data_IF_224050657510
#
_entry.id   IF_224050657510
#
_cell.length_a   1.000
_cell.length_b   1.000
_cell.length_c   1.000
_cell.angle_alpha   90.00
_cell.angle_beta   90.00
_cell.angle_gamma   90.00
#
_symmetry.space_group_name_H-M   'P 1'
#
loop_
_entity.id
_entity.type
_entity.pdbx_description
1 polymer ?
#
# COMPACT_ATOMS: atom_id res chain seq x y z
N UNK A 1 -14.57 33.90 0.33
CA UNK A 1 -13.36 34.27 -0.36
C UNK A 1 -12.45 33.63 -1.39
N UNK A 2 -12.13 32.64 -1.34
CA UNK A 2 -11.01 31.72 -2.27
C UNK A 2 -11.63 31.43 -3.29
N UNK A 3 -13.24 31.09 -3.41
CA UNK A 3 -14.03 30.00 -4.07
C UNK A 3 -13.61 28.40 -3.97
N UNK A 4 -12.27 28.35 -3.02
CA UNK A 4 -12.28 26.44 -2.96
C UNK A 4 -12.97 25.41 -1.87
N UNK A 5 -13.16 24.48 -2.42
CA UNK A 5 -14.09 23.86 -1.19
C UNK A 5 -13.24 23.37 -0.04
N UNK A 6 -13.81 23.24 0.94
CA UNK A 6 -12.95 23.64 2.53
C UNK A 6 -13.36 21.77 2.97
N UNK A 7 -11.84 21.19 3.44
CA UNK A 7 -12.00 20.05 3.67
C UNK A 7 -11.81 19.69 5.27
N UNK A 8 -12.15 19.22 6.12
CA UNK A 8 -11.71 18.41 7.79
C UNK A 8 -11.81 17.17 8.40
N UNK A 9 -11.09 16.97 9.39
CA UNK A 9 -10.94 15.69 9.91
C UNK A 9 -12.14 15.55 10.47
N UNK A 10 -12.83 14.94 10.98
CA UNK A 10 -13.94 13.95 11.72
C UNK A 10 -13.24 12.79 12.40
N UNK A 11 -14.26 12.85 13.51
CA UNK A 11 -13.31 11.42 14.78
C UNK A 11 -14.69 11.17 15.48
N UNK A 12 -15.44 11.81 15.25
CA UNK A 12 -17.00 11.41 16.24
C UNK A 12 -18.16 12.37 15.66
N UNK A 13 -19.07 11.88 16.26
CA UNK A 13 -20.62 12.62 16.18
C UNK A 13 -20.62 13.62 16.25
N UNK A 14 -20.01 14.51 17.04
CA UNK A 14 -20.02 16.23 17.59
C UNK A 14 -19.01 16.86 16.25
N UNK A 15 -17.69 16.11 15.79
CA UNK A 15 -17.29 17.26 15.29
C UNK A 15 -17.96 17.13 13.34
N UNK A 16 -18.70 16.05 13.27
CA UNK A 16 -19.72 16.10 11.79
C UNK A 16 -20.70 17.02 12.17
N UNK A 17 -21.21 17.30 13.50
CA UNK A 17 -22.34 18.13 13.34
C UNK A 17 -21.82 19.65 13.78
N UNK A 18 -20.76 20.21 13.82
CA UNK A 18 -19.99 21.31 14.10
C UNK A 18 -19.34 21.70 12.77
N UNK A 19 -19.07 20.32 11.38
CA UNK A 19 -18.57 20.74 10.29
C UNK A 19 -19.73 20.87 9.28
N UNK A 20 -20.71 20.25 9.91
CA UNK A 20 -22.29 20.68 9.00
C UNK A 20 -22.55 21.59 9.35
N UNK A 21 -22.35 22.39 10.84
CA UNK A 21 -23.59 23.60 11.08
C UNK A 21 -22.22 24.76 10.17
N UNK A 22 -21.01 24.41 10.65
CA UNK A 22 -20.27 25.37 9.74
C UNK A 22 -20.13 25.45 8.21
N UNK A 23 -20.54 24.76 7.44
CA UNK A 23 -20.87 23.98 6.07
C UNK A 23 -19.43 24.18 5.27
N UNK A 24 -19.06 22.52 5.74
CA UNK A 24 -17.77 22.56 5.51
C UNK A 24 -18.44 21.09 4.26
N UNK A 25 -17.45 21.31 3.23
CA UNK A 25 -17.86 20.77 2.01
C UNK A 25 -17.24 19.25 2.17
N UNK A 26 -16.33 18.79 2.50
CA UNK A 26 -15.87 17.26 2.50
C UNK A 26 -15.46 17.53 4.01
N UNK A 27 -15.54 15.75 3.63
CA UNK A 27 -14.94 15.63 5.61
C UNK A 27 -14.25 14.50 5.51
N UNK A 28 -13.17 14.29 6.29
CA UNK A 28 -12.81 12.76 6.08
C UNK A 28 -12.72 12.12 7.13
N UNK A 29 -12.53 10.75 7.15
CA UNK A 29 -12.50 10.14 8.68
C UNK A 29 -10.38 9.69 8.82
N UNK A 30 -10.19 9.94 9.40
CA UNK A 30 -8.70 10.02 10.29
C UNK A 30 -8.06 8.25 10.16
N UNK A 31 -7.09 8.12 9.68
CA UNK A 31 -6.70 6.20 10.13
C UNK A 31 -6.40 6.10 10.98
N UNK A 32 -6.47 6.53 12.26
CA UNK A 32 -6.96 6.21 13.98
C UNK A 32 -8.23 6.23 14.27
N UNK A 33 -9.18 6.78 13.31
CA UNK A 33 -10.33 6.89 13.37
C UNK A 33 -11.16 5.52 12.52
N UNK A 34 -10.35 5.29 11.34
CA UNK A 34 -10.85 4.24 10.71
C UNK A 34 -10.91 2.75 10.74
N UNK A 35 -9.98 2.51 12.19
CA UNK A 35 -9.65 1.28 12.64
C UNK A 35 -10.48 0.70 13.58
N UNK A 36 -11.54 1.53 13.81
CA UNK A 36 -12.90 1.68 14.90
C UNK A 36 -13.97 1.42 13.82
N UNK A 37 -14.58 0.11 14.27
CA UNK A 37 -16.10 -0.01 13.03
C UNK A 37 -16.84 0.76 13.58
N UNK A 38 -16.87 0.77 15.24
CA UNK A 38 -17.85 1.70 16.13
C UNK A 38 -17.88 3.08 15.82
N UNK A 39 -16.52 3.81 15.67
CA UNK A 39 -16.50 5.06 15.51
C UNK A 39 -17.31 5.64 14.22
N UNK A 40 -16.71 4.90 12.97
CA UNK A 40 -16.96 4.71 11.87
C UNK A 40 -18.59 4.38 11.35
N UNK A 41 -18.94 4.08 12.74
CA UNK A 41 -20.33 3.74 12.45
C UNK A 41 -21.43 5.07 13.23
N UNK A 42 -20.54 5.06 14.30
CA UNK A 42 -21.19 6.51 14.81
C UNK A 42 -21.19 7.60 13.92
N UNK A 43 -19.77 7.82 13.26
CA UNK A 43 -19.57 9.09 12.14
C UNK A 43 -20.93 8.83 11.12
N UNK A 44 -20.90 7.63 10.25
CA UNK A 44 -22.01 7.16 9.16
C UNK A 44 -23.12 7.61 10.14
N UNK A 45 -23.66 7.30 11.28
CA UNK A 45 -24.90 7.71 11.80
C UNK A 45 -25.12 9.29 11.65
N UNK A 46 -24.64 9.67 12.08
CA UNK A 46 -24.93 11.23 12.41
C UNK A 46 -24.42 11.96 10.71
N UNK A 47 -24.25 11.43 10.12
CA UNK A 47 -23.91 12.00 8.30
C UNK A 47 -25.06 11.59 7.78
N UNK A 48 -26.44 10.84 8.05
CA UNK A 48 -27.05 10.08 7.17
C UNK A 48 -28.31 11.55 7.04
N UNK A 49 -28.47 11.71 5.57
CA UNK A 49 -29.84 12.40 5.27
C UNK A 49 -28.73 13.61 4.84
N UNK A 50 -27.27 13.77 4.82
CA UNK A 50 -26.36 14.56 4.39
C UNK A 50 -25.89 14.35 2.84
N UNK A 51 -25.91 15.13 1.57
CA UNK A 51 -25.25 15.32 0.59
C UNK A 51 -23.44 15.10 0.47
N UNK A 52 -22.80 15.56 1.58
CA UNK A 52 -20.94 15.71 1.88
C UNK A 52 -20.55 14.92 1.21
N UNK A 53 -19.48 14.98 0.78
CA UNK A 53 -18.20 14.73 0.32
C UNK A 53 -17.74 13.61 1.56
N UNK A 54 -17.33 12.30 1.46
CA UNK A 54 -16.89 11.77 2.95
C UNK A 54 -15.19 11.43 2.16
N UNK A 55 -14.14 11.15 3.00
CA UNK A 55 -13.18 10.42 2.09
C UNK A 55 -12.96 9.66 3.42
N UNK A 56 -12.11 8.48 2.91
CA UNK A 56 -11.75 7.50 4.38
C UNK A 56 -10.42 7.11 3.96
N UNK A 57 -9.62 7.90 4.94
CA UNK A 57 -8.10 7.47 5.36
C UNK A 57 -7.97 5.82 5.33
N UNK A 58 -7.12 4.94 4.88
CA UNK A 58 -6.63 3.58 5.26
C UNK A 58 -6.42 3.63 6.33
N UNK A 59 -6.87 2.38 7.18
CA UNK A 59 -6.03 2.12 8.62
C UNK A 59 -4.88 2.22 9.07
N UNK A 60 -4.03 2.94 10.25
CA UNK A 60 -3.26 2.70 10.70
C UNK A 60 -2.35 1.39 10.22
N UNK A 61 -2.76 0.02 10.18
CA UNK A 61 -2.22 -1.49 10.32
C UNK A 61 -2.57 -1.77 8.54
N UNK A 62 -2.24 -2.75 8.23
CA UNK A 62 -1.88 -3.18 6.73
C UNK A 62 -3.48 -3.88 6.71
N UNK A 63 -4.15 -3.63 6.87
CA UNK A 63 -5.68 -4.42 7.09
C UNK A 63 -7.00 -3.80 5.95
N UNK A 64 -6.68 -4.79 4.74
CA UNK A 64 -7.35 -4.14 3.78
C UNK A 64 -8.92 -4.23 4.07
N UNK A 65 -9.27 -5.54 4.97
CA UNK A 65 -10.71 -5.85 5.03
C UNK A 65 -11.47 -4.91 6.02
N UNK A 66 -10.09 -4.32 6.95
CA UNK A 66 -10.81 -2.99 7.81
C UNK A 66 -10.96 -1.63 6.95
N UNK A 67 -10.71 -1.12 5.96
CA UNK A 67 -10.58 -0.06 5.32
C UNK A 67 -11.73 -0.29 4.09
N UNK A 68 -12.18 -1.27 3.70
CA UNK A 68 -13.36 -1.54 3.01
C UNK A 68 -15.03 -1.43 3.20
N UNK A 69 -14.52 -1.91 5.09
CA UNK A 69 -15.55 -2.17 5.97
C UNK A 69 -15.67 -0.88 6.47
N UNK A 70 -14.89 -0.03 6.71
CA UNK A 70 -15.20 1.29 6.82
C UNK A 70 -15.88 2.19 5.34
N UNK A 71 -15.38 1.90 4.17
CA UNK A 71 -16.69 2.25 3.21
C UNK A 71 -17.65 1.85 2.95
N UNK A 72 -18.23 0.32 3.14
CA UNK A 72 -19.18 0.06 2.94
C UNK A 72 -20.18 0.30 4.35
N UNK A 73 -19.77 0.96 5.40
CA UNK A 73 -20.84 1.63 6.85
C UNK A 73 -20.90 2.87 6.13
N UNK A 74 -20.48 3.85 5.32
CA UNK A 74 -20.34 4.66 5.04
C UNK A 74 -21.80 4.77 3.90
N UNK A 75 -21.15 4.07 2.87
CA UNK A 75 -22.43 3.91 1.82
C UNK A 75 -23.46 3.16 2.88
N UNK A 76 -23.58 2.31 3.50
CA UNK A 76 -24.99 1.69 4.16
C UNK A 76 -25.70 3.11 4.83
N UNK A 77 -25.04 4.08 5.50
CA UNK A 77 -25.59 5.12 5.57
C UNK A 77 -26.28 6.08 4.43
N UNK A 78 -26.12 5.63 3.17
CA UNK A 78 -26.84 6.43 2.03
C UNK A 78 -26.26 7.73 1.58
N UNK A 79 -24.90 7.72 2.12
CA UNK A 79 -23.44 8.29 1.76
C UNK A 79 -23.25 7.82 0.36
N UNK A 80 -23.98 8.44 -0.95
CA UNK A 80 -22.75 8.10 -2.29
C UNK A 80 -22.07 8.89 -2.52
N UNK A 81 -21.54 10.01 -2.16
CA UNK A 81 -20.00 10.80 -2.49
C UNK A 81 -19.18 10.19 -1.45
N UNK A 82 -18.27 8.97 -2.22
CA UNK A 82 -17.43 8.58 -1.17
C UNK A 82 -16.26 8.26 -2.24
N UNK A 83 -14.63 9.20 -1.33
CA UNK A 83 -13.66 8.52 -1.67
C UNK A 83 -12.67 8.22 -0.82
N UNK A 84 -11.37 7.73 -1.02
CA UNK A 84 -10.40 7.06 0.18
C UNK A 84 -8.89 7.80 -0.79
N UNK A 85 -8.72 7.78 1.08
CA UNK A 85 -7.47 8.25 0.93
C UNK A 85 -6.50 7.71 1.73
N UNK A 86 -5.26 6.76 0.79
CA UNK A 86 -3.98 6.23 0.70
C UNK A 86 -2.70 7.01 1.65
N UNK A 87 -2.43 7.15 3.01
CA UNK A 87 -1.49 7.60 3.65
C UNK A 87 -0.47 6.48 4.29
N UNK A 88 -0.61 5.62 3.65
CA UNK A 88 0.60 4.25 3.80
C UNK A 88 0.17 3.66 5.22
N UNK A 89 0.83 2.69 5.77
CA UNK A 89 0.44 1.86 7.32
C UNK A 89 2.12 2.21 8.07
N UNK A 90 1.72 1.80 8.96
CA UNK A 90 2.60 1.87 10.54
C UNK A 90 3.31 0.68 9.60
N UNK A 91 4.24 1.00 10.21
CA UNK A 91 5.75 -0.54 10.32
C UNK A 91 6.57 -0.33 11.38
N UNK A 92 7.00 -1.68 12.27
CA UNK A 92 7.87 -1.29 13.16
C UNK A 92 9.45 -1.60 13.10
N UNK A 93 9.52 -1.56 11.46
CA UNK A 93 10.93 -1.83 10.71
C UNK A 93 11.29 -0.07 10.76
N UNK A 94 12.49 0.24 10.54
CA UNK A 94 13.21 1.06 10.02
C UNK A 94 13.12 1.30 8.59
N UNK A 95 11.97 2.14 8.31
CA UNK A 95 12.05 2.55 6.82
C UNK A 95 12.62 3.73 6.21
N UNK A 96 12.73 3.99 5.16
CA UNK A 96 12.81 5.34 4.41
C UNK A 96 11.61 6.35 4.69
N UNK A 97 10.33 6.04 5.10
CA UNK A 97 9.35 6.54 5.02
C UNK A 97 8.62 6.26 6.55
N UNK A 98 7.96 7.03 6.63
CA UNK A 98 6.95 7.15 8.38
C UNK A 98 6.19 6.15 8.52
N UNK A 99 5.37 5.99 7.05
CA UNK A 99 4.25 4.40 6.84
C UNK A 99 4.73 4.60 5.66
N UNK A 100 4.76 3.01 5.66
CA UNK A 100 5.15 2.47 4.47
C UNK A 100 3.73 2.28 3.57
N UNK A 101 4.28 2.60 2.53
CA UNK A 101 3.20 2.84 1.41
C UNK A 101 2.50 1.50 0.89
N UNK A 102 2.98 0.30 1.01
CA UNK A 102 2.02 -0.86 0.99
C UNK A 102 1.34 -1.30 -0.60
N UNK A 103 1.86 -0.43 -1.48
CA UNK A 103 0.86 -0.45 -2.67
C UNK A 103 -0.11 -1.24 -3.31
N UNK A 104 0.92 -2.30 -3.40
CA UNK A 104 -0.32 -3.45 -3.29
C UNK A 104 -1.29 -3.39 -2.74
N UNK A 105 -1.83 -3.22 -1.60
CA UNK A 105 -3.19 -2.64 -0.60
C UNK A 105 -4.01 -2.27 -1.04
N UNK A 106 -3.73 -0.81 -1.52
CA UNK A 106 -4.32 0.03 -2.32
C UNK A 106 -4.27 -0.01 -3.90
N UNK A 107 -3.68 -1.04 -4.20
CA UNK A 107 -4.15 -1.35 -5.71
C UNK A 107 -5.62 -2.45 -5.77
N UNK A 108 -5.49 -3.82 -4.67
CA UNK A 108 -6.05 -4.54 -4.71
C UNK A 108 -7.29 -3.59 -4.01
N UNK A 109 -7.13 -2.51 -3.02
CA UNK A 109 -8.84 -1.85 -2.98
C UNK A 109 -9.56 -1.38 -3.78
N UNK A 110 -8.76 -0.92 -4.73
CA UNK A 110 -9.04 -0.76 -6.51
C UNK A 110 -9.93 -1.41 -7.17
N UNK A 111 -9.22 -2.52 -6.90
CA UNK A 111 -9.66 -3.53 -7.74
C UNK A 111 -11.20 -4.20 -7.44
N UNK A 112 -11.54 -3.88 -6.12
CA UNK A 112 -12.28 -4.76 -5.27
C UNK A 112 -13.70 -3.16 -5.29
N UNK A 113 -13.19 -2.21 -5.48
CA UNK A 113 -13.74 -0.72 -5.73
C UNK A 113 -13.13 -0.14 -6.67
N UNK A 114 -13.51 -0.23 -8.26
CA UNK A 114 -12.85 0.49 -9.06
C UNK A 114 -13.94 1.57 -9.60
N UNK A 115 -14.74 2.29 -9.26
CA UNK A 115 -15.54 3.66 -9.08
C UNK A 115 -15.02 4.71 -8.05
N UNK A 116 -14.62 3.84 -6.59
CA UNK A 116 -14.25 4.69 -6.06
C UNK A 116 -12.83 5.75 -6.00
N UNK A 117 -13.22 6.82 -5.98
CA UNK A 117 -11.78 7.78 -6.43
C UNK A 117 -10.79 6.98 -5.42
N UNK A 118 -9.49 7.33 -5.71
CA UNK A 118 -8.76 7.04 -4.56
C UNK A 118 -7.50 8.19 -4.73
N UNK A 119 -7.38 8.63 -3.52
CA UNK A 119 -6.04 9.39 -3.04
C UNK A 119 -5.14 9.86 -2.26
N UNK A 120 -3.49 9.69 -3.54
CA UNK A 120 -2.15 9.53 -2.08
C UNK A 120 -2.46 11.19 -1.03
N UNK A 121 -1.73 10.22 -0.18
CA UNK A 121 -1.16 11.73 0.50
C UNK A 121 0.03 10.99 1.17
N UNK A 122 1.33 12.12 0.33
CA UNK A 122 2.36 11.63 0.15
C UNK A 122 3.12 12.47 1.62
N UNK A 123 2.18 13.47 2.24
CA UNK A 123 3.02 14.28 3.58
C UNK A 123 2.86 12.88 4.64
N UNK A 124 1.67 12.59 4.96
CA UNK A 124 2.03 11.51 5.53
C UNK A 124 2.86 10.11 5.34
N UNK A 125 2.85 9.39 4.44
CA UNK A 125 3.43 8.24 3.68
C UNK A 125 5.05 8.67 3.85
N UNK A 126 5.90 9.74 3.78
CA UNK A 126 6.76 10.47 3.80
C UNK A 126 7.35 10.34 5.30
N UNK A 127 6.53 12.00 5.99
CA UNK A 127 7.26 12.12 7.37
C UNK A 127 7.98 13.38 6.77
N UNK A 128 7.89 13.87 5.49
CA UNK A 128 9.43 14.49 5.48
C UNK A 128 9.10 15.06 3.78
N UNK A 129 9.69 16.33 3.80
CA UNK A 129 9.58 17.12 2.90
C UNK A 129 10.41 16.71 1.31
N UNK A 130 11.43 15.86 1.39
CA UNK A 130 12.57 15.65 0.51
C UNK A 130 11.46 14.57 -0.74
N UNK A 131 11.03 13.40 -0.25
CA UNK A 131 10.37 12.33 -0.31
C UNK A 131 9.23 12.56 -1.18
N UNK A 132 8.10 13.55 -0.74
CA UNK A 132 6.69 14.13 -1.72
C UNK A 132 6.41 13.79 -2.58
N UNK A 133 7.16 14.69 -3.81
CA UNK A 133 7.38 14.67 -4.67
C UNK A 133 7.69 13.26 -5.81
N UNK A 134 8.57 12.09 -5.28
CA UNK A 134 7.91 11.00 -5.65
C UNK A 134 7.28 10.56 -5.45
N UNK A 135 6.86 10.00 -4.18
CA UNK A 135 5.36 9.58 -3.49
C UNK A 135 4.46 10.00 -4.62
N UNK A 136 3.76 11.72 -4.60
CA UNK A 136 2.90 12.16 -5.35
C UNK A 136 3.21 11.56 -7.06
N UNK A 137 4.59 11.24 -7.58
CA UNK A 137 4.55 10.86 -9.03
C UNK A 137 4.35 9.31 -8.90
N UNK A 138 5.39 8.62 -7.69
CA UNK A 138 4.42 7.29 -8.03
C UNK A 138 3.23 6.84 -7.79
N UNK A 139 2.22 7.86 -7.32
CA UNK A 139 1.16 7.53 -7.00
C UNK A 139 0.18 8.00 -8.37
N UNK A 140 0.78 8.71 -9.32
CA UNK A 140 0.48 8.97 -10.72
C UNK A 140 0.39 8.03 -11.60
N UNK A 141 1.74 7.38 -11.33
CA UNK A 141 2.33 6.35 -12.12
C UNK A 141 1.46 5.05 -12.05
N UNK A 142 0.92 4.69 -10.89
CA UNK A 142 -0.07 3.68 -10.30
C UNK A 142 -1.46 4.15 -10.43
N UNK A 143 -2.24 4.99 -11.05
CA UNK A 143 -3.12 5.97 -11.45
C UNK A 143 -4.06 6.24 -10.59
N UNK A 144 -3.57 7.05 -9.85
CA UNK A 144 -4.24 7.10 -8.50
C UNK A 144 -4.54 8.26 -8.67
N UNK A 145 -6.25 8.78 -8.52
CA UNK A 145 -7.15 9.60 -9.13
C UNK A 145 -6.55 11.30 -8.31
N UNK A 146 -6.11 11.66 -7.49
CA UNK A 146 -5.84 12.60 -6.94
C UNK A 146 -4.32 12.73 -5.45
N UNK A 147 -4.12 14.03 -5.02
CA UNK A 147 -2.78 14.56 -3.96
C UNK A 147 -3.54 14.83 -2.78
N UNK A 148 -3.25 14.47 -1.65
CA UNK A 148 -3.44 15.23 -0.14
C UNK A 148 -1.80 15.72 0.01
N UNK A 149 -1.65 17.23 -0.29
CA UNK A 149 -0.30 17.35 0.18
C UNK A 149 -0.45 18.18 1.53
N UNK A 150 0.47 18.32 2.48
CA UNK A 150 0.42 19.59 3.52
C UNK A 150 1.41 20.36 3.03
N UNK A 151 0.76 21.95 2.80
CA UNK A 151 1.54 23.30 2.78
C UNK A 151 1.44 23.67 3.83
N UNK A 152 2.46 24.71 4.09
CA UNK A 152 2.61 25.67 5.08
C UNK A 152 3.30 26.94 4.79
N UNK A 153 2.83 28.48 4.81
CA UNK A 153 4.05 29.68 4.86
C UNK A 153 4.93 29.39 5.76
N UNK A 154 5.08 29.00 6.77
CA UNK A 154 6.25 28.66 7.36
C UNK A 154 6.61 27.44 8.46
N UNK A 155 6.95 26.36 7.19
CA UNK A 155 6.64 24.67 7.79
C UNK A 155 7.86 24.55 9.33
N UNK A 156 8.95 25.25 9.38
CA UNK A 156 9.56 24.63 10.11
C UNK A 156 9.05 25.45 11.70
N UNK A 157 8.18 26.53 11.73
CA UNK A 157 7.63 26.61 12.78
C UNK A 157 6.10 26.59 13.15
N UNK A 158 5.64 25.23 11.98
CA UNK A 158 4.67 25.15 11.91
C UNK A 158 4.35 24.09 13.77
N UNK A 159 3.22 24.30 14.08
CA UNK A 159 2.64 23.85 15.58
C UNK A 159 2.56 22.38 15.48
N UNK A 160 2.40 21.54 14.00
CA UNK A 160 2.46 19.87 14.19
C UNK A 160 2.50 19.78 12.34
N UNK A 161 3.44 18.93 12.54
CA UNK A 161 3.92 18.27 11.33
C UNK A 161 5.14 18.89 10.63
N UNK A 162 5.78 19.54 10.72
CA UNK A 162 6.49 20.39 10.31
C UNK A 162 7.43 19.92 9.72
N UNK A 163 8.25 18.67 9.55
CA UNK A 163 8.99 18.29 8.57
C UNK A 163 8.71 17.87 7.51
N UNK A 164 7.27 17.32 7.28
CA UNK A 164 6.46 17.55 6.27
C UNK A 164 5.93 18.20 5.33
N UNK A 165 5.25 19.86 5.75
CA UNK A 165 4.82 20.54 5.50
C UNK A 165 5.89 21.03 4.47
N UNK A 166 5.04 20.79 3.02
CA UNK A 166 6.19 22.04 1.93
C UNK A 166 5.77 23.56 1.89
N UNK A 167 6.44 24.68 1.45
CA UNK A 167 6.14 25.62 1.21
C UNK A 167 4.98 25.75 0.27
N UNK A 168 4.16 26.91 0.08
CA UNK A 168 3.53 26.87 -1.04
C UNK A 168 4.17 27.23 -2.40
N UNK A 169 5.45 27.91 -2.41
CA UNK A 169 6.52 28.01 -3.44
C UNK A 169 6.50 26.48 -4.10
N UNK A 170 7.08 25.82 -3.41
CA UNK A 170 7.07 24.31 -3.59
C UNK A 170 6.00 23.75 -3.71
N UNK A 171 5.21 23.46 -3.37
CA UNK A 171 4.01 23.29 -3.78
C UNK A 171 3.44 23.37 -4.96
N UNK A 172 3.82 24.52 -5.73
CA UNK A 172 3.79 24.78 -7.22
C UNK A 172 4.15 24.22 -7.93
N UNK A 173 5.74 24.24 -7.47
CA UNK A 173 6.59 23.40 -8.17
C UNK A 173 6.32 21.95 -8.35
N UNK A 174 5.88 21.38 -7.87
CA UNK A 174 5.68 20.11 -7.35
C UNK A 174 4.72 19.85 -8.09
N UNK A 175 3.26 20.75 -8.61
CA UNK A 175 2.57 20.30 -9.73
C UNK A 175 3.00 20.64 -10.91
N UNK A 176 4.26 21.28 -11.18
CA UNK A 176 4.18 22.05 -12.61
C UNK A 176 5.23 20.59 -13.12
N UNK A 177 5.87 19.99 -11.96
CA UNK A 177 7.11 18.84 -12.57
C UNK A 177 6.17 17.58 -12.49
N UNK A 178 4.69 17.26 -11.83
CA UNK A 178 4.24 16.20 -12.05
C UNK A 178 3.71 15.72 -13.53
N UNK A 179 4.11 14.82 -13.63
CA UNK A 179 3.64 13.97 -15.24
C UNK A 179 2.64 13.00 -14.86
N UNK A 180 1.36 13.65 -15.65
CA UNK A 180 -0.07 12.35 -15.77
C UNK A 180 0.22 11.84 -16.89
N UNK A 181 0.45 10.66 -16.74
CA UNK A 181 0.58 9.26 -18.10
C UNK A 181 -1.06 8.98 -18.08
N UNK A 182 -0.93 8.60 -20.09
CA UNK A 182 -2.45 8.54 -20.06
C UNK A 182 -2.79 6.97 -19.85
N UNK A 183 -3.38 6.46 -19.11
CA UNK A 183 -3.89 4.96 -19.06
C UNK A 183 -3.73 3.85 -20.08
N UNK A 184 -3.73 4.56 -21.26
CA UNK A 184 -3.40 3.08 -22.37
C UNK A 184 -3.05 4.19 -23.63
N UNK A 185 -2.16 3.17 -24.74
CA UNK A 185 -1.92 4.10 -25.96
C UNK A 185 -1.93 3.03 -26.75
N UNK A 186 -2.68 3.20 -28.11
CA UNK A 186 -3.10 2.71 -28.96
C UNK A 186 -2.64 2.46 -30.28
N UNK A 187 -1.45 2.67 -29.84
CA UNK A 187 -0.20 2.13 -31.63
C UNK A 187 0.01 0.91 -31.55
N UNK A 188 -0.28 0.13 -32.58
CA UNK A 188 -0.35 -1.33 -33.23
C UNK A 188 1.14 -1.67 -32.58
N UNK A 189 1.94 -0.83 -33.47
CA UNK A 189 3.66 -1.45 -33.11
C UNK A 189 4.11 -1.33 -31.36
N UNK A 190 3.67 -0.77 -30.82
CA UNK A 190 3.54 -0.20 -29.31
C UNK A 190 3.04 -1.79 -28.78
N UNK A 191 1.98 -2.06 -29.06
CA UNK A 191 1.54 -3.38 -28.64
C UNK A 191 2.10 -4.57 -29.00
N UNK A 192 2.17 -4.49 -30.21
CA UNK A 192 2.99 -5.86 -30.48
C UNK A 192 4.82 -5.79 -29.65
N UNK A 193 5.24 -4.97 -29.74
CA UNK A 193 6.98 -5.07 -29.14
C UNK A 193 6.46 -4.91 -27.28
N UNK A 194 5.12 -4.50 -26.52
CA UNK A 194 4.90 -5.06 -25.48
C UNK A 194 4.78 -6.39 -25.53
N UNK A 195 3.38 -6.63 -26.16
CA UNK A 195 3.18 -8.09 -26.11
C UNK A 195 4.35 -9.57 -26.30
N UNK A 196 5.52 -8.92 -26.97
CA UNK A 196 6.76 -9.42 -27.21
C UNK A 196 7.69 -9.78 -25.75
N UNK A 197 7.47 -8.62 -25.06
CA UNK A 197 8.04 -8.42 -23.81
C UNK A 197 7.86 -9.03 -22.98
N UNK A 198 6.27 -9.24 -22.55
CA UNK A 198 5.12 -9.99 -21.89
C UNK A 198 5.38 -11.61 -22.24
N UNK A 199 5.47 -12.05 -23.08
CA UNK A 199 6.11 -13.62 -23.15
C UNK A 199 7.01 -13.76 -23.14
N UNK A 200 8.16 -13.12 -23.08
CA UNK A 200 9.56 -13.64 -22.12
C UNK A 200 9.53 -13.49 -20.70
N UNK A 201 8.67 -12.45 -20.34
CA UNK A 201 7.89 -12.66 -18.62
C UNK A 201 7.15 -13.97 -18.48
N UNK A 202 6.79 -14.19 -19.56
CA UNK A 202 5.49 -15.92 -18.83
C UNK A 202 6.75 -16.66 -18.92
N UNK A 203 7.49 -17.25 -20.40
CA UNK A 203 8.83 -17.83 -20.48
C UNK A 203 9.51 -17.82 -18.99
N UNK A 204 9.90 -16.71 -18.83
CA UNK A 204 10.89 -16.81 -17.31
C UNK A 204 10.06 -17.16 -15.88
N UNK A 205 8.70 -16.66 -16.03
CA UNK A 205 7.69 -17.37 -14.87
C UNK A 205 7.58 -19.06 -14.76
N UNK A 206 7.34 -19.43 -16.24
CA UNK A 206 7.13 -20.51 -16.45
C UNK A 206 8.49 -21.40 -15.59
N UNK A 207 9.67 -21.35 -16.14
CA UNK A 207 11.03 -21.75 -15.79
C UNK A 207 11.35 -21.60 -14.03
N UNK A 208 10.82 -20.45 -14.12
CA UNK A 208 11.09 -20.07 -12.28
C UNK A 208 10.24 -21.38 -11.43
N UNK A 209 8.71 -21.80 -11.75
CA UNK A 209 7.67 -22.74 -11.24
C UNK A 209 8.35 -24.20 -11.39
N UNK A 210 8.60 -24.59 -12.89
CA UNK A 210 9.75 -25.67 -12.49
C UNK A 210 10.45 -25.93 -12.16
N UNK A 211 11.48 -24.76 -11.91
CA UNK A 211 12.72 -25.01 -11.05
C UNK A 211 12.30 -24.88 -9.55
N UNK A 212 11.23 -24.40 -8.96
CA UNK A 212 10.84 -24.32 -7.65
C UNK A 212 10.25 -25.96 -7.34
N UNK A 213 9.51 -26.49 -8.80
CA UNK A 213 9.12 -27.56 -8.28
C UNK A 213 10.19 -28.77 -8.06
N UNK A 214 10.97 -28.87 -9.03
CA UNK A 214 12.69 -29.70 -8.95
C UNK A 214 12.62 -29.64 -7.37
N UNK A 215 13.05 -28.28 -6.95
CA UNK A 215 13.48 -28.05 -6.20
C UNK A 215 12.66 -28.33 -4.51
N UNK A 216 11.41 -28.53 -4.85
CA UNK A 216 10.40 -29.46 -3.80
C UNK A 216 10.80 -30.70 -3.70
N UNK A 217 11.11 -31.10 -4.84
CA UNK A 217 10.68 -32.91 -4.93
C UNK A 217 12.62 -33.12 -4.14
N UNK A 218 13.32 -32.54 -4.11
CA UNK A 218 14.38 -32.33 -3.65
C UNK A 218 14.16 -32.51 -1.92
N UNK A 219 13.77 -31.60 -1.50
CA UNK A 219 13.47 -31.21 -0.25
C UNK A 219 12.30 -32.44 0.28
N UNK A 220 11.57 -33.02 0.03
CA UNK A 220 10.89 -34.31 -0.23
C UNK A 220 12.00 -35.40 0.13
N UNK A 221 12.83 -36.06 -0.37
CA UNK A 221 13.66 -36.63 -0.65
C UNK A 221 15.03 -35.85 0.74
N UNK A 222 15.11 -35.02 0.89
CA UNK A 222 15.82 -34.49 2.26
C UNK A 222 14.77 -34.98 3.17
N UNK A 223 13.19 -34.80 3.32
CA UNK A 223 12.76 -34.99 4.42
C UNK A 223 12.52 -36.01 4.42
N UNK A 224 12.14 -37.49 3.66
CA UNK A 224 12.29 -38.93 3.87
C UNK A 224 13.51 -39.48 4.28
N UNK A 225 14.91 -38.93 3.95
CA UNK A 225 15.91 -39.54 4.43
C UNK A 225 16.18 -38.70 6.04
N UNK A 226 15.56 -37.58 6.58
CA UNK A 226 15.76 -37.48 7.91
C UNK A 226 14.88 -38.43 8.72
N UNK A 227 13.25 -38.06 8.41
CA UNK A 227 12.47 -39.35 8.72
C UNK A 227 13.30 -41.13 9.01
N UNK A 228 13.79 -41.51 8.35
CA UNK A 228 14.03 -42.55 7.81
C UNK A 228 15.56 -42.70 9.22
N UNK A 229 16.24 -41.41 9.02
CA UNK A 229 17.42 -41.34 10.34
C UNK A 229 17.31 -41.06 11.75
N UNK A 230 15.82 -40.61 11.87
CA UNK A 230 15.11 -39.85 13.20
C UNK A 230 15.83 -38.38 13.17
N UNK A 231 16.07 -37.84 12.24
CA UNK A 231 16.85 -36.41 12.47
C UNK A 231 15.99 -35.12 12.13
N UNK A 232 16.08 -34.73 13.10
CA UNK A 232 15.02 -33.10 13.07
C UNK A 232 15.20 -32.20 11.33
N UNK A 233 13.87 -31.77 11.36
CA UNK A 233 14.03 -31.12 9.82
C UNK A 233 14.63 -29.49 10.06
N UNK A 234 14.16 -29.08 10.87
CA UNK A 234 15.04 -27.53 10.88
C UNK A 234 16.56 -27.59 11.22
N UNK A 235 17.35 -26.93 10.23
CA UNK A 235 18.81 -26.78 10.16
C UNK A 235 18.99 -25.12 9.96
N UNK A 236 18.85 -24.55 10.94
CA UNK A 236 19.35 -23.33 11.14
C UNK A 236 20.37 -22.59 10.72
N UNK A 237 22.04 -23.32 10.97
CA UNK A 237 22.70 -23.07 10.36
C UNK A 237 23.39 -22.62 8.96
N UNK A 238 22.64 -24.12 8.40
CA UNK A 238 22.79 -24.32 6.59
C UNK A 238 21.90 -23.40 6.18
N UNK A 239 20.88 -22.94 6.60
CA UNK A 239 19.80 -21.90 6.27
C UNK A 239 20.19 -20.03 5.94
N UNK A 240 21.54 -20.05 7.19
CA UNK A 240 21.82 -18.70 7.05
C UNK A 240 22.68 -18.12 6.45
N UNK A 241 23.38 -19.36 6.04
CA UNK A 241 24.54 -19.61 4.81
C UNK A 241 24.08 -19.75 3.44
N UNK A 242 23.00 -20.15 3.37
CA UNK A 242 22.27 -20.20 1.75
C UNK A 242 21.83 -18.56 1.73
N UNK A 243 21.05 -18.16 2.70
CA UNK A 243 20.56 -16.99 2.52
C UNK A 243 21.34 -15.67 2.55
N UNK A 244 22.55 -15.92 3.43
CA UNK A 244 23.53 -14.41 3.21
C UNK A 244 24.45 -14.38 1.09
N UNK A 245 24.38 -15.82 1.08
CA UNK A 245 25.28 -16.07 -0.35
C UNK A 245 23.82 -15.41 -1.24
N UNK A 246 22.42 -15.97 -1.12
CA UNK A 246 21.93 -15.85 -2.11
C UNK A 246 21.30 -13.67 -2.18
N UNK A 247 21.80 -13.03 -1.28
CA UNK A 247 21.38 -11.96 -0.85
C UNK A 247 22.44 -11.48 -1.92
N UNK A 248 23.88 -11.71 -1.85
CA UNK A 248 25.05 -11.08 -2.51
C UNK A 248 25.26 -11.60 -4.20
N UNK A 249 24.49 -12.79 -4.21
CA UNK A 249 24.20 -12.88 -5.69
C UNK A 249 23.07 -12.21 -6.15
N UNK A 250 22.11 -12.18 -5.52
CA UNK A 250 20.62 -11.78 -5.93
C UNK A 250 21.09 -10.02 -6.09
N UNK A 251 22.03 -9.25 -5.39
CA UNK A 251 22.52 -7.78 -5.96
C UNK A 251 23.20 -7.77 -7.31
N UNK A 252 24.07 -8.99 -8.01
CA UNK A 252 24.61 -8.81 -8.60
C UNK A 252 23.40 -9.25 -10.26
N UNK A 253 22.38 -9.38 -9.89
CA UNK A 253 21.13 -9.60 -10.56
C UNK A 253 20.31 -8.40 -10.53
N UNK A 254 20.87 -7.43 -9.91
CA UNK A 254 20.10 -6.40 -9.97
C UNK A 254 18.61 -6.11 -8.82
N UNK A 255 18.71 -7.15 -8.16
CA UNK A 255 17.53 -7.39 -7.10
C UNK A 255 17.86 -6.78 -5.60
N UNK A 256 17.02 -5.96 -4.86
CA UNK A 256 17.77 -5.48 -4.19
C UNK A 256 17.43 -6.72 -2.66
N UNK A 257 18.07 -6.37 -1.47
CA UNK A 257 18.09 -7.16 -0.71
C UNK A 257 16.69 -7.53 0.28
N UNK A 258 15.77 -6.82 0.19
CA UNK A 258 14.55 -7.05 1.05
C UNK A 258 14.02 -7.82 0.27
N UNK A 259 13.71 -7.09 -1.63
CA UNK A 259 13.23 -8.53 -2.16
C UNK A 259 13.76 -10.58 -2.27
N UNK A 260 15.14 -10.49 -2.39
CA UNK A 260 15.73 -11.57 -1.88
C UNK A 260 15.25 -12.34 -0.17
N UNK A 261 15.40 -11.77 0.26
CA UNK A 261 15.01 -12.19 1.45
C UNK A 261 13.57 -12.50 1.76
N UNK A 262 12.57 -12.16 1.64
CA UNK A 262 10.83 -11.89 1.53
C UNK A 262 10.92 -13.31 0.65
N UNK A 263 11.57 -13.34 -0.79
CA UNK A 263 11.45 -14.71 -1.73
C UNK A 263 11.93 -15.83 -0.88
N UNK A 264 13.23 -16.03 -0.47
CA UNK A 264 14.09 -17.32 -0.51
C UNK A 264 13.23 -17.83 0.83
N UNK A 265 12.79 -16.48 1.54
CA UNK A 265 12.17 -17.30 3.04
C UNK A 265 10.88 -17.64 2.78
N UNK A 266 10.20 -16.99 2.08
CA UNK A 266 9.19 -18.00 1.31
C UNK A 266 9.20 -19.27 0.83
N UNK A 267 10.25 -19.19 0.11
CA UNK A 267 10.40 -20.15 -0.52
C UNK A 267 10.52 -21.84 0.45
N UNK A 268 11.77 -21.53 1.30
CA UNK A 268 12.48 -22.23 2.53
C UNK A 268 10.96 -22.69 3.70
N UNK A 269 10.07 -21.44 3.94
CA UNK A 269 8.55 -21.86 4.28
C UNK A 269 7.80 -23.20 3.89
N UNK A 270 8.07 -22.81 2.25
CA UNK A 270 7.26 -24.09 1.40
C UNK A 270 8.17 -25.31 1.37
N UNK A 271 9.33 -25.52 1.96
CA UNK A 271 10.04 -26.62 1.97
C UNK A 271 9.74 -27.58 3.00
N UNK A 272 9.86 -26.41 3.95
CA UNK A 272 9.59 -27.39 5.38
C UNK A 272 8.05 -27.63 5.16
N UNK A 273 7.08 -26.95 4.80
CA UNK A 273 6.05 -27.92 4.60
C UNK A 273 5.72 -29.00 4.06
N UNK A 274 6.36 -28.97 3.06
CA UNK A 274 6.29 -30.05 2.04
C UNK A 274 7.12 -31.23 2.99
N UNK A 275 8.61 -30.96 3.71
CA UNK A 275 8.87 -32.31 4.58
C UNK A 275 8.32 -32.60 5.86
N UNK A 276 7.44 -31.53 6.41
CA UNK A 276 6.08 -32.02 7.64
C UNK A 276 5.03 -32.76 6.73
N UNK A 277 4.81 -32.99 5.83
CA UNK A 277 3.80 -33.59 5.19
C UNK A 277 4.27 -34.94 4.92
N UNK A 278 5.80 -35.43 4.84
CA UNK A 278 5.77 -36.89 4.77
C UNK A 278 6.25 -37.28 6.20
N UNK A 279 6.51 -36.62 6.92
CA UNK A 279 6.90 -36.77 8.79
C UNK A 279 5.81 -37.66 9.68
N UNK A 280 4.46 -36.78 8.76
CA UNK A 280 3.20 -37.02 9.44
C UNK A 280 2.78 -38.27 8.93
N UNK A 281 2.95 -39.20 7.94
CA UNK A 281 2.73 -40.31 7.16
C UNK A 281 3.73 -41.43 7.71
#
# INVERSE_FOLDING_TARGET
ETGLLTATEVANSVHVDLALKHNVDILWIGARSTVSPFIVQEIADALKGTDKTVLIKNPVNPDLALWMGGVERIYSADIKNIGVIHRGFSSYDKSKYRNNPEWQIAVEFQNNFPDIPLICDPSHIAGKRDLIYDLSQTSLDLNYDGLMIESHWDPDNAWSDAAQQVTPKRLIQIMKDLKIRDKTFQGEDYQNQLNNLRSQIDVADQNLLTTLGKRMEVAKNIGKLKSDNNVAILQNKRWNEILGKMILDGEGHGLSEEFILRFFKAIHQESINNQKKILKK
#
